data_IF_145176117171
#
_entry.id   IF_145176117171
#
_cell.length_a   1.000
_cell.length_b   1.000
_cell.length_c   1.000
_cell.angle_alpha   90.00
_cell.angle_beta   90.00
_cell.angle_gamma   90.00
#
_symmetry.space_group_name_H-M   'P 1'
#
loop_
_entity.id
_entity.type
_entity.pdbx_description
1 polymer ?
#
# COMPACT_ATOMS: atom_id res chain seq x y z
N UNK A 1 44.04 -11.05 -51.36
CA UNK A 1 42.32 -11.31 -51.29
C UNK A 1 41.82 -12.42 -50.33
N UNK A 2 41.64 -12.60 -49.33
CA UNK A 2 41.04 -13.59 -47.94
C UNK A 2 40.48 -12.95 -48.00
N UNK A 3 38.85 -13.38 -48.18
CA UNK A 3 37.69 -12.89 -47.52
C UNK A 3 37.00 -13.68 -46.16
N UNK A 4 37.36 -13.11 -45.49
CA UNK A 4 36.98 -13.69 -43.61
C UNK A 4 35.16 -13.96 -43.68
N UNK A 5 34.91 -14.68 -43.39
CA UNK A 5 33.33 -14.56 -43.17
C UNK A 5 33.19 -14.52 -41.86
N UNK A 6 32.12 -13.12 -41.88
CA UNK A 6 31.53 -12.67 -40.41
C UNK A 6 30.67 -13.79 -40.02
N UNK A 7 30.91 -14.27 -39.53
CA UNK A 7 29.60 -15.43 -38.52
C UNK A 7 28.55 -14.60 -37.83
N UNK A 8 27.78 -14.18 -37.64
CA UNK A 8 26.91 -12.90 -37.30
C UNK A 8 25.61 -14.65 -36.29
N UNK A 9 26.35 -14.22 -34.78
CA UNK A 9 25.67 -15.49 -34.10
C UNK A 9 24.24 -14.57 -33.59
N UNK A 10 23.37 -14.76 -33.86
CA UNK A 10 22.06 -14.58 -33.59
C UNK A 10 21.55 -15.09 -31.67
N UNK A 11 21.79 -14.42 -30.81
CA UNK A 11 21.32 -14.58 -29.90
C UNK A 11 20.01 -15.21 -29.26
N UNK A 12 19.64 -15.66 -29.96
CA UNK A 12 17.98 -16.30 -29.35
C UNK A 12 17.61 -15.58 -27.72
N UNK A 13 17.33 -14.69 -27.68
CA UNK A 13 17.25 -14.11 -26.06
C UNK A 13 15.68 -15.01 -25.81
N UNK A 14 16.40 -16.18 -25.06
CA UNK A 14 15.01 -16.84 -24.48
C UNK A 14 14.04 -16.29 -23.78
N UNK A 15 12.97 -15.30 -24.37
CA UNK A 15 12.00 -14.92 -23.43
C UNK A 15 11.28 -15.76 -22.44
N UNK A 16 11.95 -16.41 -21.00
CA UNK A 16 11.61 -17.05 -19.64
C UNK A 16 10.28 -16.21 -19.51
N UNK A 17 9.39 -17.25 -19.30
CA UNK A 17 8.11 -17.10 -18.35
C UNK A 17 8.14 -15.86 -17.51
N UNK A 18 7.71 -14.91 -17.14
CA UNK A 18 6.91 -14.49 -16.11
C UNK A 18 6.62 -15.57 -14.87
N UNK A 19 7.30 -15.38 -13.89
CA UNK A 19 6.75 -16.61 -12.81
C UNK A 19 5.45 -15.83 -12.21
N UNK A 20 4.35 -16.28 -12.09
CA UNK A 20 3.35 -15.71 -11.31
C UNK A 20 3.99 -15.81 -9.81
N UNK A 21 3.92 -14.58 -9.29
CA UNK A 21 4.80 -14.18 -7.83
C UNK A 21 3.63 -14.40 -7.00
N UNK A 22 3.25 -15.24 -6.22
CA UNK A 22 2.51 -15.08 -4.93
C UNK A 22 3.04 -14.48 -3.81
N UNK A 23 1.83 -13.28 -3.46
CA UNK A 23 1.84 -12.37 -2.66
C UNK A 23 1.14 -12.48 -1.52
N UNK A 24 1.48 -12.79 -0.10
CA UNK A 24 0.88 -12.95 1.17
C UNK A 24 0.65 -11.41 1.48
N UNK A 25 -0.12 -10.94 1.91
CA UNK A 25 -0.52 -10.01 3.22
C UNK A 25 0.65 -10.13 4.36
N UNK A 26 1.31 -9.07 4.13
CA UNK A 26 2.26 -9.10 5.34
C UNK A 26 2.50 -8.87 6.24
N UNK A 27 3.51 -9.72 7.39
CA UNK A 27 3.14 -9.69 8.87
C UNK A 27 2.86 -8.01 9.35
N UNK A 28 2.18 -7.81 9.50
CA UNK A 28 1.89 -6.69 10.59
C UNK A 28 2.84 -6.17 11.97
N UNK A 29 2.82 -7.23 12.42
CA UNK A 29 4.26 -7.23 13.97
C UNK A 29 5.79 -6.87 13.14
N UNK A 30 6.18 -7.14 11.96
CA UNK A 30 7.13 -6.93 11.00
C UNK A 30 7.57 -5.53 10.80
N UNK A 31 6.14 -4.87 10.28
CA UNK A 31 6.19 -3.17 9.96
C UNK A 31 7.03 -2.31 10.43
N UNK A 32 7.75 -1.56 9.27
CA UNK A 32 8.48 -0.50 10.23
C UNK A 32 7.87 0.82 9.89
N UNK A 33 7.84 1.59 10.65
CA UNK A 33 7.74 2.95 11.12
C UNK A 33 8.67 3.58 9.57
N UNK A 34 8.39 4.21 8.79
CA UNK A 34 9.37 4.94 7.78
C UNK A 34 9.11 6.46 7.99
N UNK A 35 7.77 6.72 8.24
CA UNK A 35 7.91 8.56 8.69
C UNK A 35 7.44 8.65 9.76
N UNK A 36 7.58 9.33 10.47
CA UNK A 36 7.39 10.14 11.98
C UNK A 36 5.99 10.37 11.80
N UNK A 37 5.43 10.25 13.50
CA UNK A 37 4.27 10.87 13.58
C UNK A 37 4.20 12.30 13.25
N UNK A 38 3.14 13.31 12.76
CA UNK A 38 2.84 14.63 12.79
C UNK A 38 2.93 15.05 14.21
N UNK A 39 3.75 16.41 14.62
CA UNK A 39 3.54 17.07 16.31
C UNK A 39 1.99 17.67 15.67
N UNK A 40 1.42 17.93 17.29
CA UNK A 40 0.11 18.83 16.71
C UNK A 40 0.33 20.20 16.89
N UNK A 41 1.72 20.54 16.60
CA UNK A 41 1.75 22.00 16.00
C UNK A 41 1.44 21.91 14.42
N UNK A 42 2.54 20.98 13.89
CA UNK A 42 2.75 20.46 12.28
C UNK A 42 1.29 20.02 12.12
N UNK A 43 0.21 19.34 13.00
CA UNK A 43 -0.39 19.08 12.19
C UNK A 43 -1.95 20.84 12.13
N UNK A 44 -1.64 21.35 13.76
CA UNK A 44 -2.62 22.40 13.33
C UNK A 44 -2.25 23.49 12.24
N UNK A 45 -0.76 23.90 12.00
CA UNK A 45 -0.20 24.60 11.12
C UNK A 45 -1.00 24.06 9.69
N UNK A 46 -0.77 23.14 9.41
CA UNK A 46 -1.13 22.11 7.72
C UNK A 46 -2.75 22.34 7.69
N UNK A 47 -3.15 22.24 8.84
CA UNK A 47 -5.05 22.28 8.62
C UNK A 47 -4.81 23.66 8.30
N UNK A 48 -4.54 24.75 8.75
CA UNK A 48 -4.31 26.43 8.49
C UNK A 48 -4.25 26.31 6.92
N UNK A 49 -3.03 25.80 6.43
CA UNK A 49 -2.89 25.74 4.83
C UNK A 49 -4.04 24.48 3.98
N UNK A 50 -3.70 23.23 4.23
CA UNK A 50 -4.87 22.49 3.39
C UNK A 50 -6.76 22.81 3.36
N UNK A 51 -7.12 23.73 4.51
CA UNK A 51 -8.48 23.69 5.07
C UNK A 51 -8.72 25.64 4.84
N UNK A 52 -7.72 26.34 4.45
CA UNK A 52 -7.80 27.60 4.02
C UNK A 52 -8.95 27.82 2.96
N UNK A 53 -9.65 28.84 3.13
CA UNK A 53 -10.69 29.09 2.50
C UNK A 53 -11.21 28.88 0.86
N UNK A 54 -10.16 28.89 0.20
CA UNK A 54 -10.04 28.46 -0.66
C UNK A 54 -10.22 26.98 -1.11
N UNK A 55 -9.32 26.10 -0.47
CA UNK A 55 -9.72 24.54 -0.66
C UNK A 55 -11.25 24.20 0.03
N UNK A 56 -12.39 24.64 0.92
CA UNK A 56 -13.26 24.70 1.27
C UNK A 56 -14.08 25.27 0.48
N UNK A 57 -13.90 26.33 -0.61
CA UNK A 57 -14.73 26.76 -1.54
C UNK A 57 -14.68 25.96 -2.98
N UNK A 58 -13.44 25.27 -3.23
CA UNK A 58 -13.80 24.54 -3.83
C UNK A 58 -13.96 22.85 -4.16
N UNK A 59 -14.74 22.25 -2.80
CA UNK A 59 -15.59 21.33 -2.37
C UNK A 59 -14.60 20.36 -2.56
N UNK A 60 -13.74 19.98 -2.10
CA UNK A 60 -13.24 18.17 -2.23
C UNK A 60 -13.18 17.67 -1.12
N UNK A 61 -13.48 18.29 0.12
CA UNK A 61 -12.79 17.48 1.34
C UNK A 61 -13.70 18.28 2.47
N UNK A 62 -15.13 18.35 2.63
CA UNK A 62 -15.81 19.46 3.38
C UNK A 62 -16.29 18.62 4.54
N UNK A 63 -16.12 17.54 4.72
CA UNK A 63 -15.77 16.54 6.18
C UNK A 63 -14.61 16.45 6.65
N UNK A 64 -13.25 16.51 6.21
CA UNK A 64 -12.18 16.75 6.99
C UNK A 64 -12.06 18.27 7.16
N UNK A 65 -12.61 18.81 6.67
CA UNK A 65 -12.45 20.25 6.53
C UNK A 65 -13.15 21.40 7.85
N UNK A 66 -14.28 20.25 8.03
CA UNK A 66 -15.07 20.75 9.24
C UNK A 66 -14.87 21.22 10.10
N UNK A 67 -13.90 20.39 10.55
CA UNK A 67 -12.56 20.58 12.10
C UNK A 67 -11.74 20.33 12.01
N UNK A 68 -11.25 21.12 12.94
CA UNK A 68 -9.84 20.19 13.42
C UNK A 68 -9.25 19.29 13.71
N UNK A 69 -10.74 18.54 14.22
CA UNK A 69 -10.71 16.75 15.00
C UNK A 69 -10.64 16.06 13.62
N UNK A 70 -11.87 16.39 12.95
CA UNK A 70 -12.04 15.47 11.86
C UNK A 70 -10.28 15.75 10.62
N UNK A 71 -9.79 16.78 10.33
CA UNK A 71 -8.69 16.97 10.06
C UNK A 71 -8.21 16.12 10.57
N UNK A 72 -7.45 16.33 12.40
CA UNK A 72 -6.32 15.28 12.82
C UNK A 72 -6.63 13.82 12.99
N UNK A 73 -8.01 13.37 12.84
CA UNK A 73 -8.37 11.55 12.32
C UNK A 73 -8.07 11.31 11.05
N UNK A 74 -8.12 12.41 10.10
CA UNK A 74 -7.61 11.96 8.99
C UNK A 74 -5.94 12.06 8.55
N UNK A 75 -5.49 12.80 9.27
CA UNK A 75 -4.24 13.23 8.66
C UNK A 75 -3.13 12.96 10.00
N UNK A 76 -3.11 12.17 11.12
CA UNK A 76 -2.90 12.56 12.10
C UNK A 76 -2.30 10.83 12.04
N UNK A 77 -1.30 10.16 10.77
CA UNK A 77 -1.07 9.31 10.18
C UNK A 77 0.45 9.07 9.72
N UNK A 78 0.64 7.90 9.89
CA UNK A 78 2.46 7.77 9.42
C UNK A 78 2.51 7.07 8.57
N UNK A 79 3.58 6.70 7.67
CA UNK A 79 3.68 6.02 6.44
C UNK A 79 4.38 4.68 7.19
N UNK A 80 4.13 3.60 7.32
CA UNK A 80 4.56 2.26 7.73
C UNK A 80 4.95 1.24 6.34
N UNK A 81 5.60 0.85 6.32
CA UNK A 81 5.93 -0.57 5.47
C UNK A 81 6.23 -1.81 6.19
N UNK A 82 5.65 -2.68 4.93
CA UNK A 82 6.20 -4.02 5.19
C UNK A 82 7.80 -4.82 5.45
N UNK A 83 8.72 -5.80 6.39
CA UNK A 83 9.54 -5.87 6.68
C UNK A 83 10.53 -5.73 4.89
N UNK A 84 9.81 -6.24 4.16
CA UNK A 84 10.80 -6.14 2.71
C UNK A 84 10.14 -4.57 1.89
N UNK A 85 9.62 -3.73 2.80
CA UNK A 85 9.03 -2.79 1.54
C UNK A 85 7.87 -2.66 0.89
N UNK A 86 8.05 -4.13 0.12
CA UNK A 86 6.39 -3.98 -0.92
C UNK A 86 5.51 -3.50 -0.54
N UNK A 87 4.92 -3.42 0.67
CA UNK A 87 3.56 -3.04 0.80
C UNK A 87 3.72 -1.38 1.82
N UNK A 88 2.70 -0.65 1.75
CA UNK A 88 2.97 0.45 2.19
C UNK A 88 1.21 0.48 3.47
N UNK A 89 1.66 0.84 4.05
CA UNK A 89 0.21 1.65 5.38
C UNK A 89 0.56 2.61 6.01
N UNK A 90 -0.94 4.01 5.62
CA UNK A 90 -0.77 4.91 5.92
C UNK A 90 -1.41 4.25 7.36
N UNK A 91 -1.14 4.43 9.13
CA UNK A 91 -1.57 4.03 9.76
C UNK A 91 -1.61 5.36 10.88
N UNK A 92 -3.06 5.63 11.69
CA UNK A 92 -2.89 6.12 12.69
C UNK A 92 -2.02 6.34 13.91
N UNK A 93 -1.59 7.61 14.16
CA UNK A 93 -0.39 8.11 15.24
C UNK A 93 -0.99 7.52 16.43
N UNK A 94 -2.25 7.58 16.68
CA UNK A 94 -3.23 7.58 18.24
C UNK A 94 -3.53 5.62 18.04
N UNK A 95 -2.97 5.12 17.35
CA UNK A 95 -2.96 3.86 17.82
C UNK A 95 -2.44 3.00 18.56
N UNK A 96 -2.84 2.65 19.93
CA UNK A 96 -2.15 1.71 20.86
C UNK A 96 -0.82 1.27 20.68
N UNK A 97 -0.30 1.78 21.31
CA UNK A 97 1.49 0.93 21.46
C UNK A 97 1.22 -0.55 21.16
N UNK A 98 1.60 -1.34 20.70
CA UNK A 98 1.61 -2.61 20.77
C UNK A 98 0.57 -3.14 19.60
N UNK A 99 -0.68 -2.73 19.68
CA UNK A 99 -1.86 -3.28 19.08
C UNK A 99 -1.25 -3.91 17.83
N UNK A 100 -0.64 -2.79 16.70
CA UNK A 100 -0.20 -3.55 15.18
C UNK A 100 0.41 -5.01 15.46
N UNK A 101 1.36 -4.93 16.45
CA UNK A 101 2.02 -6.23 16.84
C UNK A 101 0.96 -7.06 16.81
N UNK A 102 -0.45 -7.31 16.98
CA UNK A 102 -0.92 -7.94 17.55
C UNK A 102 -2.08 -8.22 16.32
N UNK A 103 -2.14 -7.52 15.47
CA UNK A 103 -3.17 -7.63 13.75
C UNK A 103 -2.80 -8.84 13.20
N UNK A 104 -3.92 -9.32 12.72
CA UNK A 104 -3.96 -10.20 11.55
C UNK A 104 -4.81 -9.98 10.38
N UNK A 105 -4.26 -10.36 9.00
CA UNK A 105 -5.07 -9.72 7.79
C UNK A 105 -6.68 -10.48 8.12
N UNK A 106 -7.68 -9.65 7.96
CA UNK A 106 -8.86 -10.04 7.69
C UNK A 106 -9.42 -10.36 6.52
N UNK A 107 -9.12 -9.62 5.29
CA UNK A 107 -9.41 -9.74 3.82
C UNK A 107 -8.16 -8.98 3.37
N UNK A 108 -8.20 -9.57 1.39
CA UNK A 108 -7.40 -9.18 0.68
C UNK A 108 -8.12 -8.91 -0.48
N UNK A 109 -8.19 -7.65 -1.23
CA UNK A 109 -8.57 -7.72 -2.28
C UNK A 109 -7.92 -6.79 -3.49
N UNK A 110 -8.69 -7.05 -4.56
CA UNK A 110 -7.74 -6.51 -5.72
C UNK A 110 -8.85 -4.87 -6.22
N UNK A 111 -8.11 -4.14 -6.46
CA UNK A 111 -8.68 -3.21 -7.70
C UNK A 111 -7.73 -2.72 -8.52
N UNK A 112 -7.96 -1.82 -9.72
CA UNK A 112 -7.21 -0.83 -10.28
C UNK A 112 -7.47 0.22 -10.33
N UNK A 113 -6.27 1.27 -10.43
CA UNK A 113 -6.48 3.00 -10.13
C UNK A 113 -5.69 3.00 -11.40
N UNK A 114 -6.48 3.21 -12.60
CA UNK A 114 -5.79 3.88 -13.87
C UNK A 114 -4.94 2.38 -14.39
N UNK A 115 -3.85 2.56 -14.56
CA UNK A 115 -3.34 1.81 -15.03
C UNK A 115 -2.21 0.37 -13.99
N UNK A 116 -2.34 0.95 -12.88
CA UNK A 116 -2.15 0.24 -11.55
C UNK A 116 -3.00 -0.84 -11.43
N UNK A 117 -2.34 -1.51 -10.58
CA UNK A 117 -3.28 -2.97 -10.19
C UNK A 117 -2.73 -2.77 -8.72
N UNK A 118 -3.62 -2.35 -7.59
CA UNK A 118 -4.00 -2.56 -6.30
C UNK A 118 -4.58 -3.68 -5.78
N UNK A 119 -3.32 -4.05 -4.84
CA UNK A 119 -3.52 -5.28 -3.91
C UNK A 119 -3.55 -4.95 -2.19
N UNK A 120 -4.55 -5.18 -1.71
CA UNK A 120 -5.24 -4.20 -0.42
C UNK A 120 -5.46 -5.45 0.95
N UNK A 121 -4.47 -5.60 1.52
CA UNK A 121 -4.81 -6.65 2.90
C UNK A 121 -5.36 -5.28 4.28
N UNK A 122 -6.72 -5.94 4.65
CA UNK A 122 -7.04 -5.64 5.60
C UNK A 122 -7.17 -6.00 6.87
N UNK A 123 -6.80 -5.13 7.85
CA UNK A 123 -6.71 -5.66 9.11
C UNK A 123 -7.48 -5.12 10.14
N UNK A 124 -8.31 -5.36 11.55
CA UNK A 124 -8.73 -4.49 12.33
C UNK A 124 -8.21 -3.19 12.43
N UNK A 125 -8.67 -2.30 13.39
CA UNK A 125 -8.87 -0.95 13.78
C UNK A 125 -8.35 -0.78 12.34
N UNK A 126 -8.90 -0.25 11.43
CA UNK A 126 -8.87 0.04 9.87
C UNK A 126 -7.31 0.14 9.31
N UNK A 127 -6.43 -0.87 9.75
CA UNK A 127 -5.50 -0.89 8.93
C UNK A 127 -5.53 -1.24 7.60
N UNK A 128 -4.78 -0.81 6.43
CA UNK A 128 -4.64 -1.58 5.26
C UNK A 128 -3.31 -1.54 4.87
N UNK A 129 -2.62 -2.17 4.54
CA UNK A 129 -0.97 -2.42 3.62
C UNK A 129 -1.64 -2.86 2.68
N UNK A 130 -0.85 -2.14 1.42
CA UNK A 130 -1.40 -1.73 -0.04
C UNK A 130 0.10 -2.06 -0.70
N UNK A 131 -0.31 -2.68 -1.55
CA UNK A 131 0.81 -3.29 -2.89
C UNK A 131 0.53 -2.94 -4.20
N UNK A 132 1.39 -2.33 -4.72
CA UNK A 132 0.85 -1.52 -5.99
C UNK A 132 1.69 -2.00 -7.13
N UNK A 133 1.60 -2.56 -7.66
CA UNK A 133 2.33 -3.15 -9.47
C UNK A 133 1.60 -2.43 -10.55
N UNK A 134 2.42 -2.54 -11.97
CA UNK A 134 1.70 -2.82 -13.10
C UNK A 134 0.82 -4.41 -13.57
N UNK A 135 1.51 -5.03 -13.06
CA UNK A 135 0.74 -6.37 -13.60
C UNK A 135 -0.39 -6.93 -12.72
N UNK A 136 -0.74 -7.88 -13.21
CA UNK A 136 -2.55 -8.04 -12.76
C UNK A 136 -2.50 -8.68 -12.10
N UNK A 137 -2.85 -9.13 -10.45
CA UNK A 137 -3.02 -9.81 -9.39
C UNK A 137 -4.75 -9.73 -9.66
N UNK A 138 -4.42 -11.46 -8.95
CA UNK A 138 -5.74 -11.86 -8.32
C UNK A 138 -5.88 -13.03 -7.08
N UNK A 139 -6.89 -12.11 -6.18
CA UNK A 139 -7.13 -12.96 -5.01
C UNK A 139 -7.14 -14.29 -4.98
N UNK A 140 -6.70 -15.14 -4.28
CA UNK A 140 -6.61 -16.53 -4.16
C UNK A 140 -8.09 -16.99 -3.28
N UNK A 141 -9.17 -17.65 -3.48
CA UNK A 141 -9.80 -17.89 -2.80
C UNK A 141 -11.01 -17.10 -2.97
N UNK A 142 -12.04 -16.39 -1.80
CA UNK A 142 -13.17 -15.66 -1.42
C UNK A 142 -12.34 -14.15 -1.21
N UNK A 143 -11.00 -14.45 -0.90
CA UNK A 143 -10.76 -13.33 -0.30
C UNK A 143 -10.79 -12.87 1.38
N UNK A 144 -11.29 -13.61 1.91
CA UNK A 144 -11.51 -13.40 3.46
C UNK A 144 -10.98 -14.59 4.34
N UNK A 145 -9.85 -13.68 4.85
CA UNK A 145 -8.64 -14.55 5.94
C UNK A 145 -9.36 -14.57 6.95
N UNK A 146 -10.46 -13.99 7.79
CA UNK A 146 -11.13 -14.18 9.49
C UNK A 146 -10.41 -15.69 10.12
N UNK A 147 -10.77 -16.83 9.50
CA UNK A 147 -10.54 -17.84 9.66
C UNK A 147 -9.20 -18.63 9.68
N UNK A 148 -8.28 -17.96 8.54
CA UNK A 148 -7.17 -18.33 8.17
C UNK A 148 -6.98 -17.21 8.01
N UNK A 149 -5.64 -16.71 8.73
CA UNK A 149 -4.84 -15.47 7.86
C UNK A 149 -3.69 -15.89 6.64
N UNK A 150 -2.93 -17.02 6.79
CA UNK A 150 -1.97 -17.58 5.77
C UNK A 150 -2.57 -17.78 4.21
N UNK A 151 -4.26 -18.13 4.22
CA UNK A 151 -5.20 -17.81 3.33
C UNK A 151 -5.01 -16.07 2.43
N UNK A 152 -4.07 -15.53 2.82
CA UNK A 152 -4.66 -14.04 2.72
C UNK A 152 -3.40 -13.84 1.69
N UNK A 153 -3.80 -14.51 0.49
CA UNK A 153 -2.89 -14.18 -0.68
C UNK A 153 -3.16 -13.77 -2.15
N UNK A 154 -2.86 -13.64 -3.17
CA UNK A 154 -2.85 -12.84 -4.43
C UNK A 154 -1.82 -13.47 -5.30
N UNK A 155 -2.22 -14.36 -6.55
CA UNK A 155 -1.23 -14.18 -7.77
C UNK A 155 -0.64 -12.61 -8.18
N UNK A 156 0.24 -12.57 -8.72
CA UNK A 156 0.26 -11.58 -9.87
C UNK A 156 1.51 -11.68 -10.68
N UNK A 157 0.81 -11.76 -12.40
CA UNK A 157 1.40 -11.99 -13.61
C UNK A 157 1.59 -10.78 -14.36
#
# INVERSE_FOLDING_TARGET
MKHTLIALALALGAALPALAETLACPDAAAAVQVATCPSEEELKYTYTGFCADNARMYGKDKETCATYENYRKAKNIALWESKDGAFQAYISCDLPTGTLKKLKPVSIAVSRLGKLTRLACSYPEGVTFTYRTKTECKVRGDGNCTADPAACQADCN
#
